data_IF_106073660360
#
_entry.id   IF_106073660360
#
_cell.length_a   1.000
_cell.length_b   1.000
_cell.length_c   1.000
_cell.angle_alpha   90.00
_cell.angle_beta   90.00
_cell.angle_gamma   90.00
#
_symmetry.space_group_name_H-M   'P 1'
#
loop_
_entity.id
_entity.type
_entity.pdbx_description
1 polymer ?
#
# COMPACT_ATOMS: atom_id res chain seq x y z
N UNK A 1 -20.37 -8.75 5.97
CA UNK A 1 -19.44 -9.80 6.62
C UNK A 1 -19.12 -8.76 7.75
N UNK A 2 -18.78 -9.10 8.70
CA UNK A 2 -18.03 -8.13 9.75
C UNK A 2 -16.46 -8.92 10.04
N UNK A 3 -15.56 -8.84 8.83
CA UNK A 3 -14.52 -9.28 9.27
C UNK A 3 -13.14 -9.19 10.32
N UNK A 4 -12.75 -9.66 10.66
CA UNK A 4 -12.38 -9.51 12.26
C UNK A 4 -13.31 -9.05 13.17
N UNK A 5 -14.51 -9.39 13.04
CA UNK A 5 -15.31 -9.20 14.49
C UNK A 5 -14.98 -10.40 15.17
N UNK A 6 -15.03 -10.16 16.86
CA UNK A 6 -15.42 -11.12 17.35
C UNK A 6 -16.48 -10.31 19.07
N UNK A 7 -16.81 -11.39 19.52
CA UNK A 7 -17.62 -10.88 20.50
C UNK A 7 -16.83 -10.60 22.03
N UNK A 8 -15.58 -11.49 21.70
CA UNK A 8 -15.07 -11.78 23.06
C UNK A 8 -13.16 -11.25 22.64
N UNK A 9 -13.02 -10.17 22.22
CA UNK A 9 -11.66 -10.13 21.56
C UNK A 9 -10.58 -10.68 23.10
N UNK A 10 -10.71 -10.22 24.02
CA UNK A 10 -9.75 -10.63 25.33
C UNK A 10 -9.52 -12.42 25.23
N UNK A 11 -10.06 -12.96 24.85
CA UNK A 11 -10.05 -14.33 24.31
C UNK A 11 -8.87 -14.52 23.70
N UNK A 12 -8.78 -13.90 22.88
CA UNK A 12 -7.51 -14.24 21.75
C UNK A 12 -6.27 -14.10 22.19
N UNK A 13 -5.56 -15.48 21.97
CA UNK A 13 -3.70 -14.97 21.90
C UNK A 13 -3.61 -14.41 20.61
N UNK A 14 -3.11 -12.79 21.11
CA UNK A 14 -1.96 -12.07 20.14
C UNK A 14 -0.65 -12.28 20.49
N UNK A 15 0.13 -13.26 20.94
CA UNK A 15 1.28 -12.98 21.58
C UNK A 15 1.77 -13.58 19.59
N UNK A 16 2.70 -12.88 19.41
CA UNK A 16 3.69 -12.58 18.11
C UNK A 16 4.59 -14.12 18.71
N UNK A 17 4.41 -14.93 17.46
CA UNK A 17 5.48 -16.44 17.49
C UNK A 17 7.25 -15.62 17.25
N UNK A 18 7.82 -16.48 17.74
CA UNK A 18 9.43 -16.01 18.10
C UNK A 18 9.28 -16.38 16.70
N UNK A 19 10.78 -14.68 16.50
CA UNK A 19 11.20 -14.64 14.65
C UNK A 19 11.91 -15.53 14.47
N UNK A 20 11.61 -16.09 12.91
CA UNK A 20 12.56 -16.84 12.38
C UNK A 20 14.39 -17.07 12.40
N UNK A 21 14.78 -17.77 12.04
CA UNK A 21 16.27 -17.39 12.89
C UNK A 21 16.71 -16.96 11.65
N UNK A 22 16.26 -17.31 10.45
CA UNK A 22 16.76 -16.37 9.08
C UNK A 22 16.55 -14.65 9.30
N UNK A 23 15.59 -14.47 10.23
CA UNK A 23 15.18 -12.81 10.17
C UNK A 23 16.78 -11.95 10.56
N UNK A 24 17.02 -12.43 11.57
CA UNK A 24 18.42 -11.68 11.85
C UNK A 24 19.46 -11.87 10.66
N UNK A 25 19.41 -12.83 10.20
CA UNK A 25 20.45 -13.06 9.28
C UNK A 25 20.17 -12.08 8.24
N UNK A 26 19.01 -11.88 7.37
CA UNK A 26 18.57 -11.28 6.72
C UNK A 26 18.55 -9.73 6.76
N UNK A 27 17.99 -8.88 7.81
CA UNK A 27 17.99 -7.34 8.50
C UNK A 27 19.81 -7.13 8.62
N UNK A 28 20.77 -8.15 9.20
CA UNK A 28 21.93 -7.69 9.17
C UNK A 28 22.68 -7.25 7.77
N UNK A 29 22.10 -8.26 6.97
CA UNK A 29 22.77 -8.36 5.64
C UNK A 29 22.15 -6.23 5.02
N UNK A 30 21.64 -5.91 5.94
CA UNK A 30 20.94 -4.14 5.37
C UNK A 30 21.84 -3.53 6.05
N UNK A 31 22.90 -2.94 5.39
CA UNK A 31 23.51 -1.63 6.56
C UNK A 31 22.37 -0.94 6.23
N UNK A 32 22.00 0.06 6.49
CA UNK A 32 21.43 1.45 6.85
C UNK A 32 21.92 2.56 6.10
N UNK A 33 23.19 2.14 4.96
CA UNK A 33 23.85 3.39 3.93
C UNK A 33 22.89 3.69 2.81
N UNK A 34 21.93 2.86 2.68
CA UNK A 34 20.71 3.60 1.87
C UNK A 34 20.36 4.88 1.92
N UNK A 35 20.54 5.93 1.02
CA UNK A 35 19.68 6.87 0.90
C UNK A 35 18.31 6.61 1.33
N UNK A 36 17.59 6.76 2.42
CA UNK A 36 16.19 6.79 2.61
C UNK A 36 15.47 7.37 1.00
N UNK A 37 14.70 6.87 0.90
CA UNK A 37 13.82 7.04 -0.34
C UNK A 37 12.02 7.57 0.09
N UNK A 38 11.89 8.73 0.09
CA UNK A 38 10.35 8.87 0.23
C UNK A 38 9.66 8.71 -0.92
N UNK A 39 8.03 7.83 -0.83
CA UNK A 39 8.15 8.69 -1.97
C UNK A 39 6.24 8.78 -1.78
N UNK A 40 5.59 9.91 -2.11
CA UNK A 40 4.57 10.63 -2.16
C UNK A 40 3.23 10.11 -3.48
N UNK A 41 2.34 10.41 -2.40
CA UNK A 41 0.91 9.43 -3.68
C UNK A 41 -0.44 9.94 -2.76
N UNK A 42 -1.72 9.57 -3.57
CA UNK A 42 -2.74 9.39 -2.81
C UNK A 42 -3.26 7.86 -3.24
N UNK A 43 -4.46 7.84 -2.13
CA UNK A 43 -5.05 6.73 -1.98
C UNK A 43 -6.07 6.04 -3.69
N UNK A 44 -6.28 7.05 -4.07
CA UNK A 44 -7.08 7.25 -5.25
C UNK A 44 -6.23 7.97 -6.70
N UNK A 45 -6.10 7.90 -7.60
CA UNK A 45 -6.23 8.57 -9.04
C UNK A 45 -6.80 9.31 -9.85
N UNK A 46 -8.67 8.99 -9.22
CA UNK A 46 -9.60 9.08 -10.52
C UNK A 46 -10.37 11.17 -9.76
N UNK A 47 -10.40 11.14 -11.14
CA UNK A 47 -11.46 12.72 -11.18
C UNK A 47 -12.53 13.14 -10.21
N UNK A 48 -13.04 11.94 -9.48
CA UNK A 48 -14.07 12.34 -8.45
C UNK A 48 -13.50 12.78 -7.03
N UNK A 49 -12.07 11.83 -6.85
CA UNK A 49 -11.85 12.23 -5.14
C UNK A 49 -10.59 13.69 -5.87
N UNK A 50 -9.91 13.75 -6.88
CA UNK A 50 -8.91 14.45 -7.04
C UNK A 50 -9.15 15.54 -7.93
N UNK A 51 -10.48 16.17 -7.29
CA UNK A 51 -11.37 17.85 -8.19
C UNK A 51 -9.89 18.83 -8.01
N UNK A 52 -10.38 19.48 -9.37
CA UNK A 52 -9.61 20.38 -10.36
C UNK A 52 -8.03 20.11 -10.17
N UNK A 53 -7.87 18.66 -9.78
CA UNK A 53 -6.21 18.39 -10.53
C UNK A 53 -5.75 18.19 -11.88
N UNK A 54 -7.16 17.64 -12.54
CA UNK A 54 -6.90 17.00 -13.98
C UNK A 54 -6.92 18.26 -14.72
N UNK A 55 -6.10 18.59 -15.47
CA UNK A 55 -6.85 19.37 -16.87
C UNK A 55 -8.19 19.11 -18.01
N UNK A 56 -8.74 20.12 -18.37
CA UNK A 56 -9.97 19.62 -18.90
C UNK A 56 -9.51 19.04 -19.96
N UNK A 57 -9.87 17.76 -20.56
CA UNK A 57 -9.99 16.82 -21.77
C UNK A 57 -8.65 15.77 -21.31
N UNK A 58 -8.02 15.49 -20.05
CA UNK A 58 -7.36 14.46 -20.02
C UNK A 58 -8.05 13.05 -20.08
N UNK A 59 -7.47 12.10 -21.06
CA UNK A 59 -8.12 10.97 -21.25
C UNK A 59 -7.59 9.79 -20.67
N UNK A 60 -6.26 10.08 -20.15
CA UNK A 60 -5.72 9.57 -19.21
C UNK A 60 -5.15 9.71 -17.65
N UNK A 61 -6.12 8.97 -17.11
CA UNK A 61 -5.77 9.72 -15.24
C UNK A 61 -4.61 9.36 -14.70
N UNK A 62 -4.36 8.30 -14.87
CA UNK A 62 -3.51 7.31 -14.71
C UNK A 62 -2.19 8.06 -14.45
N UNK A 63 -2.07 8.01 -16.33
CA UNK A 63 -0.60 8.61 -17.25
C UNK A 63 -0.19 9.79 -16.52
N UNK A 64 -1.55 10.88 -16.56
CA UNK A 64 -1.32 12.22 -15.67
C UNK A 64 -1.23 12.62 -14.29
N UNK A 65 -1.34 11.45 -13.98
CA UNK A 65 -1.35 11.22 -11.56
C UNK A 65 0.13 11.11 -12.09
N UNK A 66 0.44 9.98 -12.74
CA UNK A 66 2.11 9.82 -12.64
C UNK A 66 2.95 10.31 -12.90
N UNK A 67 2.27 11.88 -13.81
CA UNK A 67 3.59 12.77 -13.88
C UNK A 67 3.72 13.94 -13.02
N UNK A 68 3.03 14.08 -11.86
CA UNK A 68 3.35 14.49 -10.44
C UNK A 68 2.95 13.81 -8.99
N UNK A 69 2.97 12.77 -9.45
CA UNK A 69 3.06 11.86 -8.10
C UNK A 69 4.01 10.64 -8.28
N UNK A 70 4.67 10.16 -7.30
CA UNK A 70 5.60 9.03 -7.97
C UNK A 70 5.44 7.70 -6.96
N UNK A 71 4.05 7.68 -6.37
CA UNK A 71 3.33 6.44 -5.94
C UNK A 71 1.60 6.82 -6.08
N UNK A 72 1.13 5.53 -5.80
CA UNK A 72 -0.39 5.33 -5.85
C UNK A 72 -0.60 3.99 -4.87
N UNK A 73 -1.46 4.24 -3.81
CA UNK A 73 -1.96 2.91 -3.20
C UNK A 73 -2.86 2.26 -4.19
N UNK A 74 -3.32 1.08 -4.31
CA UNK A 74 -3.70 -0.08 -5.04
C UNK A 74 -4.62 -0.90 -4.52
N UNK A 75 -5.75 -1.06 -4.17
CA UNK A 75 -6.78 -2.32 -4.00
C UNK A 75 -7.35 -2.98 -4.76
N UNK A 76 -6.60 -3.35 -5.78
CA UNK A 76 -7.30 -4.29 -7.16
C UNK A 76 -7.52 -5.45 -6.58
N UNK A 77 -7.20 -6.42 -5.85
CA UNK A 77 -6.79 -7.59 -5.34
C UNK A 77 -7.83 -8.29 -4.84
N UNK A 78 -8.99 -7.54 -4.24
CA UNK A 78 -10.00 -8.00 -3.02
C UNK A 78 -11.20 -8.31 -4.17
N UNK A 79 -11.37 -7.93 -5.15
CA UNK A 79 -12.31 -8.38 -5.61
C UNK A 79 -11.76 -9.79 -7.54
N UNK A 80 -10.33 -9.47 -7.42
CA UNK A 80 -9.79 -10.30 -8.98
C UNK A 80 -8.61 -10.14 -8.83
N UNK A 81 -7.76 -11.38 -8.67
CA UNK A 81 -6.40 -11.90 -8.87
C UNK A 81 -6.29 -11.48 -10.74
N UNK A 82 -5.16 -10.50 -10.58
CA UNK A 82 -4.17 -10.63 -12.04
C UNK A 82 -3.62 -11.32 -12.01
N UNK A 83 -3.42 -12.36 -13.44
CA UNK A 83 -2.45 -13.17 -13.84
C UNK A 83 -1.15 -11.99 -14.58
N UNK A 84 -0.48 -12.71 -14.29
CA UNK A 84 1.15 -11.88 -14.84
C UNK A 84 0.92 -12.64 -16.40
#
# INVERSE_FOLDING_TARGET
MKFGKVEQPELIDFSIPKDHPDTEVILSKHSGDQIFKVHVGCAKWNRQDLKNFYPRGTKNELEYYSSQFNSVELNATFYRMFSL
#
